data_IF_293200951455
#
_entry.id   IF_293200951455
#
_cell.length_a   1.000
_cell.length_b   1.000
_cell.length_c   1.000
_cell.angle_alpha   90.00
_cell.angle_beta   90.00
_cell.angle_gamma   90.00
#
_symmetry.space_group_name_H-M   'P 1'
#
loop_
_entity.id
_entity.type
_entity.pdbx_description
1 polymer ?
#
# COMPACT_ATOMS: atom_id res chain seq x y z
N UNK A 1 29.12 -54.51 -1.41
CA UNK A 1 28.32 -53.49 -2.36
C UNK A 1 27.46 -53.33 -2.05
N UNK A 2 27.69 -51.93 -0.87
CA UNK A 2 26.46 -50.48 -0.77
C UNK A 2 27.55 -49.45 -0.62
N UNK A 3 26.95 -48.38 -2.06
CA UNK A 3 27.20 -47.00 -1.91
C UNK A 3 26.36 -46.67 -0.87
N UNK A 4 26.98 -45.69 0.19
CA UNK A 4 26.17 -44.81 0.96
C UNK A 4 25.98 -43.63 0.43
N UNK A 5 25.40 -43.24 -0.23
CA UNK A 5 25.46 -41.94 -1.30
C UNK A 5 24.70 -40.77 0.03
N UNK A 6 25.34 -40.14 0.57
CA UNK A 6 24.63 -39.34 1.54
C UNK A 6 24.40 -37.72 0.28
N UNK A 7 22.99 -37.80 1.10
CA UNK A 7 22.19 -36.54 0.03
C UNK A 7 22.07 -35.64 1.04
N UNK A 8 23.15 -34.62 1.02
CA UNK A 8 22.61 -32.93 1.70
C UNK A 8 21.75 -32.55 0.98
N UNK A 9 20.53 -33.29 1.88
CA UNK A 9 19.27 -31.70 1.65
C UNK A 9 19.38 -30.47 1.89
N UNK A 10 20.19 -29.76 1.43
CA UNK A 10 20.16 -28.65 1.60
C UNK A 10 18.67 -27.66 1.74
N UNK A 11 18.30 -27.67 2.81
CA UNK A 11 16.53 -26.82 3.41
C UNK A 11 17.03 -25.43 2.75
N UNK A 12 16.79 -25.24 2.03
CA UNK A 12 16.21 -23.50 1.11
C UNK A 12 14.98 -23.42 2.43
N UNK A 13 15.52 -22.95 3.05
CA UNK A 13 14.30 -22.06 3.91
C UNK A 13 13.74 -20.92 2.91
N UNK A 14 12.62 -21.14 2.56
CA UNK A 14 12.19 -20.17 1.41
C UNK A 14 11.44 -19.40 2.50
N UNK A 15 11.97 -18.46 3.72
CA UNK A 15 11.57 -17.83 4.51
C UNK A 15 10.32 -17.01 3.79
N UNK A 16 8.73 -17.91 4.23
CA UNK A 16 7.35 -17.03 3.63
C UNK A 16 7.64 -15.55 4.24
N UNK A 17 8.56 -14.78 3.73
CA UNK A 17 8.11 -13.20 3.75
C UNK A 17 6.64 -13.36 3.52
N UNK A 18 6.11 -12.49 4.45
CA UNK A 18 4.62 -12.18 4.54
C UNK A 18 4.53 -10.63 3.32
N UNK A 19 4.41 -11.25 2.00
CA UNK A 19 4.25 -10.69 0.84
C UNK A 19 2.90 -10.01 0.89
N UNK A 20 2.36 -8.73 1.72
CA UNK A 20 1.32 -8.00 1.35
C UNK A 20 1.00 -7.44 0.82
N UNK A 21 0.19 -7.91 -0.59
CA UNK A 21 0.02 -6.95 -1.82
C UNK A 21 -0.37 -5.35 -1.37
N UNK A 22 -0.69 -4.84 -2.17
CA UNK A 22 -1.28 -3.25 -2.33
C UNK A 22 -2.76 -3.95 -2.25
N UNK A 23 -3.62 -3.37 -1.47
CA UNK A 23 -5.58 -3.17 -1.47
C UNK A 23 -5.69 -2.32 -0.67
N UNK A 24 -7.00 -2.14 -1.98
CA UNK A 24 -8.05 -0.96 -2.32
C UNK A 24 -9.43 -1.53 -2.27
N UNK A 25 -10.20 -0.39 -2.03
CA UNK A 25 -11.87 -0.71 -2.09
C UNK A 25 -12.21 0.38 -2.87
N UNK A 26 -13.05 0.98 -3.40
CA UNK A 26 -14.00 1.95 -4.34
C UNK A 26 -15.50 1.79 -3.75
N UNK A 27 -16.64 1.38 -2.71
CA UNK A 27 -17.89 0.95 -2.80
C UNK A 27 -18.70 2.08 -2.10
N UNK A 28 -19.95 2.19 -2.17
CA UNK A 28 -20.57 3.17 -1.95
C UNK A 28 -20.29 4.23 -0.61
N UNK A 29 -19.96 2.92 0.66
CA UNK A 29 -20.18 3.83 1.63
C UNK A 29 -18.96 3.81 2.33
N UNK A 30 -17.55 3.13 1.54
CA UNK A 30 -15.90 3.02 1.72
C UNK A 30 -15.22 3.55 1.25
N UNK A 31 -14.30 4.00 1.09
CA UNK A 31 -13.32 3.90 0.24
C UNK A 31 -11.51 3.57 1.46
N UNK A 32 -11.10 2.68 0.92
CA UNK A 32 -9.60 2.91 1.52
C UNK A 32 -8.37 2.15 0.69
N UNK A 33 -7.16 2.50 0.71
CA UNK A 33 -6.10 1.89 0.17
C UNK A 33 -5.00 1.84 1.12
N UNK A 34 -4.47 0.81 1.18
CA UNK A 34 -3.14 0.36 1.86
C UNK A 34 -2.16 0.10 0.97
N UNK A 35 -0.98 0.92 1.08
CA UNK A 35 0.07 0.65 0.45
C UNK A 35 1.04 0.21 0.97
N UNK A 36 1.72 -1.07 0.90
CA UNK A 36 3.22 -1.78 1.65
C UNK A 36 4.11 -1.35 0.78
N UNK A 37 5.76 -1.82 1.62
CA UNK A 37 6.68 -1.69 0.76
C UNK A 37 6.86 -2.17 -0.87
N UNK A 38 5.67 -2.96 -1.17
CA UNK A 38 5.89 -3.63 -2.55
C UNK A 38 4.91 -3.19 -3.47
N UNK A 39 4.38 -2.22 -3.36
CA UNK A 39 3.62 -1.38 -4.18
C UNK A 39 4.54 -0.65 -4.89
N UNK A 40 3.99 -0.73 -6.59
CA UNK A 40 5.15 -0.30 -7.42
C UNK A 40 3.98 1.24 -7.70
N UNK A 41 4.65 2.04 -8.56
CA UNK A 41 4.57 3.12 -9.58
C UNK A 41 3.32 3.00 -9.78
N UNK A 42 4.05 1.95 -11.11
CA UNK A 42 2.14 1.44 -11.59
C UNK A 42 1.12 1.67 -11.51
N UNK A 43 1.05 0.57 -9.83
CA UNK A 43 0.10 0.09 -9.16
C UNK A 43 -0.71 1.84 -8.81
N UNK A 44 -0.29 2.37 -8.08
CA UNK A 44 -0.14 3.66 -7.41
C UNK A 44 -1.25 4.79 -8.37
N UNK A 45 -0.66 4.81 -10.05
CA UNK A 45 -1.19 5.83 -11.23
C UNK A 45 -2.50 5.14 -11.25
N UNK A 46 -2.65 3.61 -11.23
CA UNK A 46 -3.93 3.28 -11.45
C UNK A 46 -4.92 3.60 -10.50
N UNK A 47 -4.68 2.82 -9.12
CA UNK A 47 -5.39 3.37 -8.24
C UNK A 47 -5.64 4.99 -7.97
N UNK A 48 -4.85 5.57 -8.30
CA UNK A 48 -5.48 7.20 -8.01
C UNK A 48 -6.34 7.70 -9.10
N UNK A 49 -5.88 7.26 -10.38
CA UNK A 49 -7.24 7.03 -11.60
C UNK A 49 -8.44 6.92 -11.00
N UNK A 50 -8.20 5.38 -10.67
CA UNK A 50 -10.14 4.47 -10.45
C UNK A 50 -10.38 5.41 -9.22
N UNK A 51 -9.68 5.80 -8.34
CA UNK A 51 -9.95 6.84 -7.25
C UNK A 51 -10.95 8.10 -7.96
N UNK A 52 -10.56 8.66 -9.01
CA UNK A 52 -10.50 9.82 -9.28
C UNK A 52 -11.83 9.85 -10.37
N UNK A 53 -11.87 8.55 -10.99
CA UNK A 53 -13.11 8.18 -11.96
C UNK A 53 -14.17 8.01 -11.02
N UNK A 54 -14.21 6.55 -10.26
CA UNK A 54 -14.98 6.27 -9.79
C UNK A 54 -15.42 7.23 -8.52
N UNK A 55 -14.87 7.80 -7.44
CA UNK A 55 -15.10 8.64 -6.83
C UNK A 55 -14.64 9.92 -6.74
N UNK A 56 -14.17 10.77 -7.39
CA UNK A 56 -13.85 11.74 -7.76
C UNK A 56 -12.60 12.39 -6.78
N UNK A 57 -12.07 11.19 -5.96
CA UNK A 57 -11.22 11.50 -5.05
C UNK A 57 -9.57 11.95 -5.88
N UNK A 58 -9.19 13.22 -5.31
CA UNK A 58 -7.49 13.02 -6.12
C UNK A 58 -7.01 12.89 -5.06
N UNK A 59 -6.18 11.63 -5.57
CA UNK A 59 -4.80 10.87 -4.97
C UNK A 59 -3.51 11.50 -5.79
N UNK A 60 -2.79 11.89 -5.02
CA UNK A 60 -1.08 12.56 -5.37
C UNK A 60 -0.07 11.76 -5.01
N UNK A 61 0.67 11.27 -6.17
CA UNK A 61 2.08 10.62 -5.62
C UNK A 61 3.32 10.88 -6.10
N UNK A 62 3.19 11.95 -6.88
CA UNK A 62 4.24 12.45 -7.70
C UNK A 62 5.35 13.10 -7.02
N UNK A 63 5.41 13.13 -5.82
CA UNK A 63 6.40 13.48 -4.99
C UNK A 63 7.06 11.75 -3.93
N UNK A 64 6.58 10.95 -4.53
CA UNK A 64 6.83 9.91 -4.41
C UNK A 64 8.05 9.26 -4.94
N UNK A 65 9.34 8.45 -3.98
CA UNK A 65 10.62 8.14 -4.57
C UNK A 65 10.48 6.89 -4.99
N UNK A 66 10.70 6.36 -5.54
CA UNK A 66 11.21 4.59 -6.00
C UNK A 66 12.58 4.12 -5.82
N UNK A 67 13.20 3.00 -5.23
CA UNK A 67 14.39 2.61 -5.63
C UNK A 67 14.58 1.39 -6.60
N UNK A 68 15.88 1.64 -7.21
CA UNK A 68 16.12 1.27 -8.60
C UNK A 68 15.58 -0.43 -8.84
N UNK A 69 15.36 -1.05 -7.40
CA UNK A 69 14.62 -1.93 -7.60
C UNK A 69 12.51 -1.94 -7.66
N UNK A 70 12.45 -0.92 -7.71
CA UNK A 70 11.35 -0.87 -8.08
C UNK A 70 10.35 -0.56 -6.70
N UNK A 71 10.87 -1.08 -5.47
CA UNK A 71 10.38 -0.77 -4.04
C UNK A 71 9.90 0.84 -3.93
N UNK A 72 9.01 1.24 -3.10
CA UNK A 72 8.86 2.64 -2.32
C UNK A 72 10.25 2.78 -1.39
N UNK A 73 10.64 4.10 -2.00
CA UNK A 73 11.95 4.17 -0.44
C UNK A 73 11.37 5.18 0.13
N UNK A 74 10.28 6.15 -0.22
CA UNK A 74 10.09 7.15 0.24
C UNK A 74 8.31 7.27 -0.17
N UNK A 75 7.23 7.45 -0.17
CA UNK A 75 6.06 7.69 -0.12
C UNK A 75 5.74 8.44 0.55
N UNK A 76 4.79 9.42 -0.44
CA UNK A 76 4.48 10.89 -0.67
C UNK A 76 2.66 10.90 -0.78
N UNK A 77 2.25 10.42 0.08
CA UNK A 77 0.72 10.11 -0.07
C UNK A 77 0.06 11.91 0.19
N UNK A 78 -0.78 12.27 -0.69
CA UNK A 78 -1.78 13.63 -0.75
C UNK A 78 -3.12 13.01 -1.11
N UNK A 79 -4.26 13.28 -0.18
CA UNK A 79 -5.47 12.86 -0.82
C UNK A 79 -6.21 14.09 -0.67
N UNK A 80 -7.30 14.46 -1.77
CA UNK A 80 -8.34 14.86 -1.50
C UNK A 80 -9.26 14.46 -1.79
N UNK A 81 -10.56 14.27 -0.96
CA UNK A 81 -11.88 13.23 -0.88
C UNK A 81 -12.75 14.67 -1.77
N UNK A 82 -12.63 15.85 -2.18
CA UNK A 82 -13.62 16.57 -2.97
C UNK A 82 -15.03 16.67 -2.05
N UNK A 83 -14.83 16.25 -0.64
CA UNK A 83 -16.19 16.23 0.15
C UNK A 83 -15.91 17.03 1.57
N UNK A 84 -14.81 17.98 1.59
CA UNK A 84 -14.46 18.63 2.99
C UNK A 84 -12.94 17.61 3.48
N UNK A 85 -13.01 16.38 3.46
CA UNK A 85 -12.08 15.76 3.73
C UNK A 85 -10.60 15.69 2.93
N UNK A 86 -9.47 16.09 3.26
CA UNK A 86 -8.10 15.72 2.77
C UNK A 86 -7.43 15.64 3.81
N UNK A 87 -5.63 15.32 3.13
CA UNK A 87 -4.55 15.22 4.13
C UNK A 87 -3.58 14.29 3.11
N UNK A 88 -2.61 14.90 4.07
CA UNK A 88 -1.04 14.44 3.61
C UNK A 88 -0.61 13.09 4.45
N UNK A 89 -0.07 11.91 4.13
CA UNK A 89 1.16 11.23 4.85
C UNK A 89 2.64 10.77 4.67
N UNK A 90 3.56 11.02 5.09
CA UNK A 90 4.90 10.69 4.35
C UNK A 90 5.27 9.19 5.17
N UNK A 91 5.75 8.24 4.51
CA UNK A 91 6.25 7.50 5.15
C UNK A 91 7.48 6.55 4.06
N UNK A 92 8.72 6.52 4.90
CA UNK A 92 9.76 6.24 4.65
C UNK A 92 9.89 4.42 4.43
N UNK A 93 10.71 3.75 3.66
CA UNK A 93 10.92 2.15 3.28
C UNK A 93 10.80 1.50 4.54
N UNK A 94 11.54 2.55 4.92
CA UNK A 94 12.00 1.30 6.74
C UNK A 94 10.63 1.52 7.66
N UNK A 95 9.66 2.76 7.30
CA UNK A 95 8.36 2.71 7.59
C UNK A 95 7.82 1.22 7.36
N UNK A 96 7.72 1.69 5.75
CA UNK A 96 7.09 0.69 4.98
C UNK A 96 6.88 -1.57 5.43
N UNK A 97 8.49 -1.34 5.86
CA UNK A 97 9.04 -2.79 5.80
C UNK A 97 7.96 -3.26 7.27
N UNK A 98 7.75 -2.52 8.23
CA UNK A 98 7.15 -2.39 9.33
C UNK A 98 5.87 -1.98 9.58
N UNK A 99 4.67 -1.41 8.70
CA UNK A 99 3.81 -1.08 9.23
C UNK A 99 3.29 -0.40 7.30
N UNK A 100 2.14 -0.84 7.09
CA UNK A 100 1.12 -0.02 6.25
C UNK A 100 1.44 1.56 6.11
N UNK A 101 1.24 2.04 4.94
CA UNK A 101 0.65 3.30 5.18
C UNK A 101 -0.72 3.36 3.52
N UNK A 102 -1.46 4.69 3.89
CA UNK A 102 -2.36 4.13 3.30
C UNK A 102 -3.76 5.42 3.95
N UNK A 103 -4.94 5.36 3.28
CA UNK A 103 -6.17 6.44 3.75
C UNK A 103 -7.28 5.58 3.76
N UNK A 104 -7.90 5.74 4.23
CA UNK A 104 -9.59 5.30 4.21
C UNK A 104 -10.69 6.64 4.62
N UNK A 105 -12.11 6.16 4.34
CA UNK A 105 -12.95 7.52 4.02
C UNK A 105 -13.99 6.55 4.38
N UNK A 106 -14.96 6.98 5.16
CA UNK A 106 -15.90 6.12 5.82
C UNK A 106 -17.11 7.46 5.87
N UNK A 107 -18.04 7.12 4.32
CA UNK A 107 -19.24 7.86 4.02
C UNK A 107 -20.36 7.21 4.96
N UNK A 108 -20.76 6.48 6.00
CA UNK A 108 -21.56 6.54 6.39
C UNK A 108 -21.62 7.69 7.29
N UNK A 109 -23.42 7.96 7.51
CA UNK A 109 -23.77 9.19 8.49
C UNK A 109 -23.46 9.01 9.75
N UNK A 110 -22.95 7.98 10.64
CA UNK A 110 -22.29 7.92 11.83
C UNK A 110 -21.07 7.40 11.95
N UNK A 111 -20.25 7.62 10.72
CA UNK A 111 -18.92 6.94 11.08
C UNK A 111 -18.11 7.58 11.91
N UNK A 112 -17.49 7.03 13.03
CA UNK A 112 -16.67 7.51 14.35
C UNK A 112 -15.78 8.29 13.77
N UNK A 113 -15.10 7.56 12.84
CA UNK A 113 -13.93 8.05 12.26
C UNK A 113 -14.16 7.87 10.30
N UNK A 114 -14.51 9.48 10.18
CA UNK A 114 -15.06 9.06 8.57
C UNK A 114 -13.28 9.17 7.90
N UNK A 115 -12.47 9.85 8.17
CA UNK A 115 -11.22 10.02 7.55
C UNK A 115 -9.95 9.65 8.57
N UNK A 116 -9.10 8.55 7.67
CA UNK A 116 -7.75 8.67 8.18
C UNK A 116 -6.79 8.58 7.21
N UNK A 117 -5.50 8.77 7.27
CA UNK A 117 -4.63 8.88 6.56
C UNK A 117 -3.36 8.66 7.35
N UNK A 118 -2.00 7.67 6.78
CA UNK A 118 -0.84 7.43 7.33
C UNK A 118 -0.99 5.90 7.57
N UNK A 119 -0.09 5.91 8.79
CA UNK A 119 0.38 4.45 9.28
C UNK A 119 -0.85 3.61 9.42
N UNK A 120 -1.23 2.38 8.90
CA UNK A 120 -1.80 1.45 9.09
C UNK A 120 -1.46 0.22 9.65
#
# INVERSE_FOLDING_TARGET
MKKITLVLIGILILSCSKESNTKYVTDADKVFLVITENTTESELIKIASEFKTVKNIKVDFSKTEFSENGKIKKLNLEVDCNDGFKGNAISTGAILKSKNSGFSRDYSENAKVPFVIGAM
#
